data_IF_080794321784
#
_entry.id   IF_080794321784
#
_cell.length_a   1.000
_cell.length_b   1.000
_cell.length_c   1.000
_cell.angle_alpha   90.00
_cell.angle_beta   90.00
_cell.angle_gamma   90.00
#
_symmetry.space_group_name_H-M   'P 1'
#
loop_
_entity.id
_entity.type
_entity.pdbx_description
1 polymer ?
#
# COMPACT_ATOMS: atom_id res chain seq x y z
N UNK A 1 -13.45 22.02 23.41
CA UNK A 1 -11.96 21.38 24.36
C UNK A 1 -10.76 21.83 23.21
N UNK A 2 -10.17 22.38 23.41
CA UNK A 2 -8.81 22.24 22.29
C UNK A 2 -7.47 21.03 23.36
N UNK A 3 -7.45 19.89 22.50
CA UNK A 3 -6.98 18.93 22.95
C UNK A 3 -5.39 19.45 22.43
N UNK A 4 -4.53 19.15 23.53
CA UNK A 4 -2.99 19.08 22.38
C UNK A 4 -2.35 17.88 22.52
N UNK A 5 -1.18 17.50 21.74
CA UNK A 5 -0.66 15.98 21.02
C UNK A 5 0.25 16.14 22.88
N UNK A 6 0.89 14.35 22.63
CA UNK A 6 1.75 14.42 23.56
C UNK A 6 3.39 15.37 23.59
N UNK A 7 3.22 15.82 22.52
CA UNK A 7 4.09 16.86 22.57
C UNK A 7 4.04 18.44 22.18
N UNK A 8 3.17 18.92 23.13
CA UNK A 8 2.65 20.21 23.25
C UNK A 8 1.91 20.88 21.70
N UNK A 9 1.53 20.11 20.65
CA UNK A 9 1.65 20.62 19.10
C UNK A 9 0.14 21.18 19.30
N UNK A 10 -1.04 22.33 18.80
CA UNK A 10 -1.74 22.39 18.76
C UNK A 10 -2.40 21.10 17.73
N UNK A 11 -3.79 20.18 17.62
CA UNK A 11 -4.03 19.66 16.84
C UNK A 11 -4.47 19.38 15.76
N UNK A 12 -4.69 20.81 15.58
CA UNK A 12 -5.47 21.40 14.19
C UNK A 12 -4.46 21.92 13.22
N UNK A 13 -2.98 21.30 13.67
CA UNK A 13 -2.30 21.54 12.44
C UNK A 13 -1.87 20.06 11.61
N UNK A 14 -2.68 18.86 12.40
CA UNK A 14 -2.37 17.73 11.10
C UNK A 14 -2.98 17.87 9.82
N UNK A 15 -2.39 17.56 8.64
CA UNK A 15 -2.95 17.28 7.76
C UNK A 15 -3.14 15.86 7.05
N UNK A 16 -3.64 15.72 6.67
CA UNK A 16 -4.00 14.17 5.74
C UNK A 16 -3.46 14.27 4.46
N UNK A 17 -2.77 12.93 4.20
CA UNK A 17 -2.17 12.94 2.67
C UNK A 17 -2.32 11.55 2.41
N UNK A 18 -2.17 11.64 0.61
CA UNK A 18 -2.63 10.23 0.33
C UNK A 18 -0.74 10.00 -0.55
N UNK A 19 -0.62 8.73 -0.45
CA UNK A 19 0.53 8.15 -0.99
C UNK A 19 0.23 7.91 -2.41
N UNK A 20 1.08 8.41 -3.17
CA UNK A 20 0.89 8.34 -4.84
C UNK A 20 2.25 6.98 -5.70
N UNK A 21 1.41 6.27 -6.13
CA UNK A 21 2.23 5.39 -6.84
C UNK A 21 1.91 5.27 -8.05
N UNK A 22 3.69 5.84 -8.96
CA UNK A 22 3.83 6.04 -10.34
C UNK A 22 3.91 4.30 -10.37
N UNK A 23 3.41 3.85 -11.53
CA UNK A 23 3.16 2.23 -12.36
C UNK A 23 2.64 2.44 -13.56
N UNK A 24 2.93 0.72 -14.24
CA UNK A 24 2.44 0.59 -15.43
C UNK A 24 0.81 0.01 -15.39
N UNK A 25 0.13 -0.38 -14.70
CA UNK A 25 -1.16 -1.10 -14.74
C UNK A 25 -1.52 -0.63 -12.51
N UNK A 26 -2.32 0.61 -13.19
CA UNK A 26 -2.71 0.89 -11.55
C UNK A 26 -3.78 0.28 -11.11
N UNK A 27 -4.82 -0.79 -12.16
CA UNK A 27 -5.77 -1.24 -11.34
C UNK A 27 -4.93 -2.40 -10.69
N UNK A 28 -4.49 -2.79 -11.42
CA UNK A 28 -3.30 -4.41 -11.17
C UNK A 28 -2.69 -4.21 -9.91
N UNK A 29 -2.27 -3.38 -9.84
CA UNK A 29 -1.51 -2.82 -8.87
C UNK A 29 -2.09 -2.33 -7.56
N UNK A 30 -2.70 -1.44 -7.40
CA UNK A 30 -3.75 -1.31 -6.18
C UNK A 30 -4.47 -2.42 -5.71
N UNK A 31 -5.62 -3.68 -6.65
CA UNK A 31 -5.70 -4.65 -6.00
C UNK A 31 -4.55 -5.46 -5.41
N UNK A 32 -3.24 -5.36 -5.95
CA UNK A 32 -2.23 -6.31 -5.01
C UNK A 32 -2.29 -5.56 -3.87
N UNK A 33 -2.59 -3.91 -3.47
CA UNK A 33 -1.95 -3.31 -2.25
C UNK A 33 -2.86 -3.48 -1.57
N UNK A 34 -4.25 -3.62 -1.76
CA UNK A 34 -5.48 -3.87 -0.92
C UNK A 34 -5.13 -5.33 -0.07
N UNK A 35 -4.80 -6.41 -1.12
CA UNK A 35 -4.34 -7.72 -0.53
C UNK A 35 -3.63 -7.38 0.21
N UNK A 36 -2.18 -6.38 0.26
CA UNK A 36 -1.69 -6.40 1.19
C UNK A 36 -1.87 -5.76 2.60
N UNK A 37 -2.79 -4.80 2.48
CA UNK A 37 -2.92 -3.49 3.58
C UNK A 37 -4.56 -4.43 4.52
N UNK A 38 -5.52 -4.97 3.49
CA UNK A 38 -6.38 -5.00 4.30
C UNK A 38 -7.10 -3.82 3.60
N UNK A 39 -6.76 -3.36 2.47
CA UNK A 39 -7.47 -1.93 1.91
C UNK A 39 -8.80 -2.65 0.49
N UNK A 40 -9.81 -1.77 0.35
CA UNK A 40 -10.86 -1.90 -0.64
C UNK A 40 -10.72 -1.22 -1.51
N UNK A 41 -11.10 -1.73 -2.91
CA UNK A 41 -11.14 -0.80 -4.20
C UNK A 41 -12.98 0.26 -3.73
N UNK A 42 -12.76 1.25 -3.42
CA UNK A 42 -13.88 2.26 -3.26
C UNK A 42 -15.37 2.09 -4.60
N UNK A 43 -15.98 2.30 -4.37
CA UNK A 43 -17.55 2.32 -5.41
C UNK A 43 -16.89 3.07 -6.70
N UNK A 44 -16.63 2.91 -7.87
CA UNK A 44 -16.94 3.69 -9.19
C UNK A 44 -17.78 5.46 -8.65
N UNK A 45 -17.03 6.10 -9.20
CA UNK A 45 -18.08 7.08 -9.22
C UNK A 45 -19.33 7.24 -9.74
N UNK A 46 -20.02 8.63 -9.14
CA UNK A 46 -21.22 8.56 -8.90
C UNK A 46 -21.71 8.79 -10.50
N UNK A 47 -22.88 8.04 -10.69
CA UNK A 47 -23.16 8.40 -11.86
C UNK A 47 -23.41 6.76 -13.13
N UNK A 48 -22.27 5.69 -12.01
CA UNK A 48 -22.06 4.54 -12.67
C UNK A 48 -22.34 3.18 -12.06
N UNK A 49 -22.58 2.24 -12.16
CA UNK A 49 -22.93 1.29 -11.50
C UNK A 49 -21.23 0.27 -11.52
N UNK A 50 -20.48 -0.24 -12.38
CA UNK A 50 -18.81 -1.00 -11.97
C UNK A 50 -18.06 0.14 -12.33
N UNK A 51 -16.99 0.40 -12.18
CA UNK A 51 -15.56 0.37 -12.55
C UNK A 51 -15.22 0.45 -14.16
N UNK A 52 -15.77 -0.64 -14.41
CA UNK A 52 -15.83 -0.86 -16.10
C UNK A 52 -16.67 0.12 -17.01
N UNK A 53 -17.83 0.08 -16.50
CA UNK A 53 -18.51 1.33 -17.05
C UNK A 53 -18.35 2.75 -17.09
N UNK A 54 -17.55 2.97 -15.98
CA UNK A 54 -16.82 3.90 -15.49
C UNK A 54 -15.57 4.52 -16.53
N UNK A 55 -15.18 3.85 -16.54
CA UNK A 55 -13.75 3.11 -17.75
C UNK A 55 -13.98 3.82 -19.20
N UNK A 56 -15.32 2.73 -19.37
CA UNK A 56 -15.62 2.09 -20.70
C UNK A 56 -16.30 4.09 -21.43
N UNK A 57 -16.60 4.84 -20.42
CA UNK A 57 -17.07 6.03 -20.47
C UNK A 57 -16.23 7.00 -20.87
N UNK A 58 -14.90 6.89 -20.46
CA UNK A 58 -13.79 7.68 -20.81
C UNK A 58 -12.82 7.41 -21.96
N UNK A 59 -12.55 8.26 -22.29
CA UNK A 59 -11.56 8.67 -23.81
C UNK A 59 -10.48 7.55 -23.84
N UNK A 60 -10.20 6.84 -24.26
CA UNK A 60 -9.23 5.48 -24.62
C UNK A 60 -7.69 6.18 -23.53
N UNK A 61 -7.12 7.19 -23.80
CA UNK A 61 -6.19 7.47 -23.44
C UNK A 61 -6.59 7.79 -21.76
N UNK A 62 -7.63 7.58 -21.18
CA UNK A 62 -7.71 7.84 -20.15
C UNK A 62 -8.49 6.47 -19.10
N UNK A 63 -8.83 5.92 -19.95
CA UNK A 63 -9.27 4.43 -19.55
C UNK A 63 -8.62 3.74 -18.24
N UNK A 64 -7.16 3.72 -18.38
CA UNK A 64 -6.52 2.91 -17.82
C UNK A 64 -5.58 4.11 -16.84
N UNK A 65 -5.68 5.50 -17.14
CA UNK A 65 -4.63 6.38 -16.47
C UNK A 65 -4.48 6.03 -14.91
N UNK A 66 -5.62 5.82 -14.23
CA UNK A 66 -5.24 5.33 -12.89
C UNK A 66 -6.10 4.81 -11.78
N UNK A 67 -6.06 4.09 -10.40
CA UNK A 67 -6.51 4.00 -9.95
C UNK A 67 -6.63 4.27 -8.39
N UNK A 68 -7.15 3.43 -7.37
CA UNK A 68 -7.28 3.61 -6.08
C UNK A 68 -7.71 2.50 -5.42
N UNK A 69 -7.06 2.93 -3.85
CA UNK A 69 -7.91 1.82 -3.18
C UNK A 69 -7.66 2.66 -1.71
N UNK A 70 -8.37 2.63 -0.49
CA UNK A 70 -8.21 3.06 0.83
C UNK A 70 -8.99 2.02 1.74
N UNK A 71 -8.27 2.83 2.95
CA UNK A 71 -8.53 1.92 4.12
C UNK A 71 -10.36 2.13 4.46
N UNK A 72 -10.78 1.00 4.79
CA UNK A 72 -12.77 0.83 4.87
C UNK A 72 -12.69 1.64 6.47
N UNK A 73 -11.80 1.61 7.02
CA UNK A 73 -12.25 2.36 8.46
C UNK A 73 -11.69 3.75 8.68
N UNK A 74 -10.95 4.34 7.69
CA UNK A 74 -10.86 5.82 7.10
C UNK A 74 -9.41 6.39 8.05
N UNK A 75 -8.88 5.51 8.54
CA UNK A 75 -7.53 5.85 9.76
C UNK A 75 -6.12 5.72 8.75
N UNK A 76 -6.36 4.99 7.86
CA UNK A 76 -5.03 5.10 6.68
C UNK A 76 -5.36 5.94 5.85
N UNK A 77 -4.01 6.25 4.95
CA UNK A 77 -3.94 7.23 3.85
C UNK A 77 -4.56 6.43 2.71
N UNK A 78 -5.19 7.49 1.60
CA UNK A 78 -5.65 6.64 0.43
C UNK A 78 -4.70 6.34 -0.31
N UNK A 79 -4.17 4.95 -1.00
CA UNK A 79 -3.44 5.04 -1.78
C UNK A 79 -4.04 5.26 -3.61
N UNK A 80 -3.33 5.94 -4.14
CA UNK A 80 -3.54 6.45 -5.35
C UNK A 80 -2.70 6.08 -6.31
N UNK A 81 -2.51 5.40 -7.81
CA UNK A 81 -2.42 4.86 -8.60
C UNK A 81 -2.65 5.55 -9.85
N UNK A 82 -1.19 6.22 -10.71
CA UNK A 82 -1.11 6.45 -11.94
C UNK A 82 -0.49 6.24 -12.98
N UNK A 83 -0.39 6.00 -13.70
CA UNK A 83 0.09 5.53 -15.30
C UNK A 83 0.79 6.28 -15.77
N UNK A 84 2.55 6.25 -15.40
CA UNK A 84 3.42 6.61 -16.58
C UNK A 84 4.56 6.19 -17.22
N UNK A 85 4.50 6.58 -18.14
CA UNK A 85 5.88 5.85 -19.29
C UNK A 85 6.97 4.92 -18.76
N UNK A 86 7.69 5.87 -17.75
CA UNK A 86 8.93 5.55 -17.09
C UNK A 86 8.41 4.28 -16.19
N UNK A 87 9.44 2.97 -16.54
CA UNK A 87 9.63 1.96 -16.06
C UNK A 87 10.62 2.25 -14.67
N UNK A 88 10.10 1.40 -13.51
CA UNK A 88 10.81 1.46 -12.62
C UNK A 88 12.29 1.13 -12.59
N UNK A 89 13.78 2.03 -12.56
CA UNK A 89 14.96 1.99 -13.23
C UNK A 89 15.81 2.08 -11.78
N UNK A 90 15.28 2.66 -10.79
CA UNK A 90 16.06 2.45 -9.32
C UNK A 90 15.13 2.39 -8.31
N UNK A 91 16.43 1.83 -6.91
CA UNK A 91 15.75 1.79 -5.80
C UNK A 91 15.11 2.69 -5.36
N UNK A 92 13.76 2.84 -4.83
CA UNK A 92 12.69 3.80 -4.30
C UNK A 92 13.48 4.36 -3.19
N UNK A 93 12.93 5.78 -3.14
CA UNK A 93 13.55 6.50 -2.07
C UNK A 93 12.53 6.29 -0.63
N UNK A 94 11.63 6.06 -1.37
CA UNK A 94 10.46 6.11 -0.06
C UNK A 94 9.65 4.28 -0.17
N UNK A 95 9.99 3.80 1.16
CA UNK A 95 9.12 2.45 1.05
C UNK A 95 7.85 2.71 2.32
N UNK A 96 6.91 1.85 2.00
CA UNK A 96 5.47 1.61 3.06
C UNK A 96 6.55 0.24 3.81
N UNK A 97 6.55 0.43 4.99
CA UNK A 97 6.62 -0.66 6.06
C UNK A 97 5.16 -0.97 6.69
N UNK A 98 4.87 -2.47 5.99
CA UNK A 98 3.62 -2.86 6.83
C UNK A 98 3.52 -3.42 8.15
N UNK A 99 3.26 -2.91 9.01
CA UNK A 99 3.48 -3.30 10.38
C UNK A 99 2.55 -4.77 10.58
N UNK A 100 3.26 -5.88 10.48
CA UNK A 100 2.67 -7.20 10.71
C UNK A 100 2.65 -7.78 12.02
N UNK A 101 3.85 -7.49 12.42
CA UNK A 101 4.15 -8.06 14.02
C UNK A 101 4.33 -7.12 15.03
N UNK A 102 3.68 -6.26 14.94
CA UNK A 102 3.01 -5.30 16.30
C UNK A 102 3.03 -5.77 17.78
N UNK A 103 3.81 -5.40 18.80
CA UNK A 103 3.54 -6.20 19.82
C UNK A 103 3.97 -7.54 20.15
N UNK A 104 4.63 -8.24 19.11
CA UNK A 104 5.19 -9.31 18.89
C UNK A 104 6.73 -8.74 19.13
N UNK A 105 7.37 -9.78 19.79
CA UNK A 105 9.00 -9.82 20.19
C UNK A 105 9.61 -11.51 19.69
N UNK A 106 11.05 -11.39 19.14
CA UNK A 106 11.64 -12.77 18.96
C UNK A 106 10.90 -13.66 17.66
N UNK A 107 10.95 -14.66 18.47
CA UNK A 107 10.37 -16.33 17.37
C UNK A 107 9.26 -16.11 17.03
N UNK A 108 8.33 -15.19 17.71
CA UNK A 108 6.80 -15.04 17.87
C UNK A 108 6.84 -13.69 16.37
N UNK A 109 7.30 -13.19 16.54
CA UNK A 109 7.53 -11.97 15.80
C UNK A 109 7.85 -12.21 14.26
N UNK A 110 8.96 -13.12 14.44
CA UNK A 110 9.69 -13.87 13.19
C UNK A 110 8.63 -14.70 12.55
N UNK A 111 7.79 -15.47 13.51
CA UNK A 111 6.92 -16.27 12.78
C UNK A 111 5.63 -15.42 11.71
N UNK A 112 4.79 -14.26 12.28
CA UNK A 112 3.88 -13.95 11.87
C UNK A 112 4.41 -13.38 10.72
N UNK A 113 5.70 -12.94 10.48
CA UNK A 113 6.18 -12.20 9.39
C UNK A 113 6.55 -12.96 7.95
N UNK A 114 7.06 -13.88 8.37
CA UNK A 114 7.48 -15.27 7.82
C UNK A 114 6.09 -15.45 7.28
N UNK A 115 4.90 -15.96 7.95
CA UNK A 115 3.23 -16.38 7.67
C UNK A 115 2.85 -15.29 6.78
N UNK A 116 2.99 -14.19 6.99
CA UNK A 116 2.48 -12.71 5.93
C UNK A 116 3.35 -12.83 4.62
N UNK A 117 4.89 -12.94 4.27
CA UNK A 117 5.54 -13.11 3.17
C UNK A 117 5.25 -14.72 2.82
N UNK A 118 4.85 -15.66 3.05
CA UNK A 118 4.09 -16.87 2.66
C UNK A 118 3.12 -16.36 2.04
N UNK A 119 1.68 -15.47 2.27
CA UNK A 119 0.58 -15.09 1.99
C UNK A 119 0.60 -14.49 0.70
N UNK A 120 1.71 -13.18 0.55
CA UNK A 120 2.00 -12.29 -0.48
C UNK A 120 2.76 -13.00 -1.57
N UNK A 121 3.75 -13.92 -1.31
CA UNK A 121 4.42 -14.23 -2.78
C UNK A 121 3.46 -15.11 -3.66
N UNK A 122 2.58 -16.31 -3.53
CA UNK A 122 1.49 -16.15 -4.47
C UNK A 122 1.06 -14.94 -5.28
N UNK A 123 0.22 -13.85 -4.51
CA UNK A 123 -0.07 -12.91 -4.88
C UNK A 123 0.74 -12.19 -5.83
N UNK A 124 2.28 -12.20 -5.96
CA UNK A 124 3.03 -12.04 -6.71
C UNK A 124 4.38 -10.89 -6.17
N UNK A 125 4.33 -11.15 -5.01
CA UNK A 125 5.45 -10.00 -3.42
C UNK A 125 6.41 -11.07 -4.06
N UNK A 126 7.64 -9.95 -4.41
CA UNK A 126 9.20 -11.28 -4.67
C UNK A 126 9.80 -11.29 -3.47
N UNK A 127 9.99 -11.50 -2.19
CA UNK A 127 10.96 -12.01 -1.45
C UNK A 127 12.06 -11.80 -1.50
N UNK A 128 12.93 -10.49 -1.18
CA UNK A 128 14.09 -10.05 -0.42
C UNK A 128 15.33 -10.80 0.08
N UNK A 129 15.10 -10.70 1.32
CA UNK A 129 15.66 -11.06 2.50
C UNK A 129 15.11 -11.03 3.49
N UNK A 130 14.86 -11.88 4.51
CA UNK A 130 14.63 -11.78 6.05
C UNK A 130 16.14 -11.75 7.02
N UNK A 131 15.74 -10.12 7.18
CA UNK A 131 16.35 -9.85 8.48
C UNK A 131 15.90 -10.22 9.84
N UNK A 132 17.07 -10.70 10.90
CA UNK A 132 16.35 -11.48 12.30
C UNK A 132 17.92 -11.27 12.78
N UNK A 133 17.59 -10.55 13.92
CA UNK A 133 18.69 -10.45 15.34
C UNK A 133 18.58 -11.34 16.31
N UNK A 134 17.95 -12.13 16.42
CA UNK A 134 16.99 -12.88 18.06
C UNK A 134 15.86 -12.37 18.23
N UNK A 135 15.54 -10.92 18.09
CA UNK A 135 14.39 -9.68 18.90
C UNK A 135 13.36 -9.73 18.07
N UNK A 136 14.36 -8.49 16.86
CA UNK A 136 13.53 -8.26 15.51
C UNK A 136 13.63 -8.93 14.29
N UNK A 137 12.51 -8.30 13.89
CA UNK A 137 12.23 -9.13 12.27
C UNK A 137 11.82 -8.14 11.47
N UNK A 138 12.21 -8.01 10.33
CA UNK A 138 11.98 -7.15 9.19
C UNK A 138 12.22 -8.09 7.11
N UNK A 139 11.35 -8.16 6.83
CA UNK A 139 11.53 -8.86 5.87
C UNK A 139 11.23 -7.88 4.39
N UNK A 140 12.54 -7.20 3.94
CA UNK A 140 11.88 -6.43 2.71
C UNK A 140 11.23 -7.35 1.84
N UNK A 141 10.72 -7.16 0.61
CA UNK A 141 10.04 -7.50 -0.32
C UNK A 141 10.26 -6.64 -1.65
N UNK A 142 9.28 -7.05 -2.94
CA UNK A 142 9.14 -5.99 -3.93
C UNK A 142 7.47 -6.63 -4.08
N UNK A 143 7.07 -5.13 -4.70
CA UNK A 143 5.52 -5.54 -5.24
C UNK A 143 5.37 -6.18 -6.46
N UNK A 144 4.65 -6.06 -7.29
CA UNK A 144 4.27 -6.74 -8.57
C UNK A 144 4.73 -5.95 -9.49
N UNK A 145 5.21 -4.75 -9.41
CA UNK A 145 6.35 -3.89 -10.34
C UNK A 145 7.27 -3.33 -9.46
N UNK A 146 8.01 -3.91 -8.81
CA UNK A 146 8.94 -4.43 -8.25
C UNK A 146 9.24 -3.31 -6.83
N UNK A 147 8.60 -1.85 -6.70
CA UNK A 147 8.33 -1.62 -5.57
C UNK A 147 9.03 -1.82 -4.41
N UNK A 148 10.02 -1.75 -3.35
CA UNK A 148 10.29 -1.57 -2.40
C UNK A 148 9.36 -1.71 -1.13
N UNK A 149 8.86 -2.34 -0.32
CA UNK A 149 8.15 -2.55 0.72
C UNK A 149 8.97 -3.27 1.96
N UNK A 150 8.25 -3.14 3.48
CA UNK A 150 8.94 -3.58 4.50
C UNK A 150 7.56 -4.24 5.25
N UNK A 151 7.98 -5.63 5.42
CA UNK A 151 6.66 -5.84 6.64
C UNK A 151 7.37 -6.17 7.84
N UNK A 152 7.16 -5.48 8.82
CA UNK A 152 7.72 -5.89 10.19
C UNK A 152 7.28 -5.46 11.24
#
# INVERSE_FOLDING_TARGET
>A
MTGTRPYGVPMASIKKFQVTFDCAEPERLARFWCEVLGYVVPPPPEGFDTWDDYKGSQPPERQESWFACSDPSGLGPRLYFQRVPEGKAAKNRLHLDVRVGTGLVGEERLAALEAERARLVPLGAVHVRTLYDGNDACIPMLDIEGNEFCID
#
